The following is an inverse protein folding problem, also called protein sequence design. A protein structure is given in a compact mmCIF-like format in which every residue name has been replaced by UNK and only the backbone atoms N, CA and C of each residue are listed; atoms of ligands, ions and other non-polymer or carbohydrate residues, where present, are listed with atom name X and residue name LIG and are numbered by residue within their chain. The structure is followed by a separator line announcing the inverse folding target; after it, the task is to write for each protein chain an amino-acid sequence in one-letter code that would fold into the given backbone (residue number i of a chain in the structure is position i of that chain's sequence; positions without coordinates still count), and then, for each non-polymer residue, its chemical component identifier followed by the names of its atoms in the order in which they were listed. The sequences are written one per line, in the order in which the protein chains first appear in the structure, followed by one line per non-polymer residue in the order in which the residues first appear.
data_IF_567663680313
#
_entry.id   IF_567663680313
#
_cell.length_a   1.000
_cell.length_b   1.000
_cell.length_c   1.000
_cell.angle_alpha   90.00
_cell.angle_beta   90.00
_cell.angle_gamma   90.00
#
_symmetry.space_group_name_H-M   'P 1'
#
loop_
_entity.id
_entity.type
_entity.pdbx_description
1 polymer ?
#
# COMPACT_ATOMS: atom_id res chain seq x y z
N UNK A 1 -58.28 28.85 -50.44
CA UNK A 1 -57.83 27.11 -50.69
C UNK A 1 -57.02 27.42 -51.24
N UNK A 2 -55.85 26.34 -50.40
CA UNK A 2 -54.15 26.17 -50.52
C UNK A 2 -53.83 27.04 -49.74
N UNK A 3 -52.55 26.93 -48.74
CA UNK A 3 -51.94 25.81 -48.59
C UNK A 3 -50.60 25.74 -48.13
N UNK A 4 -49.77 25.45 -46.78
CA UNK A 4 -48.98 25.44 -46.39
C UNK A 4 -47.34 26.28 -46.92
N UNK A 5 -46.45 26.58 -46.09
CA UNK A 5 -45.71 25.85 -45.51
C UNK A 5 -44.81 26.53 -44.00
N UNK A 6 -44.17 25.44 -43.64
CA UNK A 6 -43.35 25.49 -42.30
C UNK A 6 -42.35 26.41 -42.30
N UNK A 7 -41.39 26.79 -41.14
CA UNK A 7 -40.41 26.12 -40.14
C UNK A 7 -39.97 27.46 -39.02
N UNK A 8 -40.05 26.67 -38.16
CA UNK A 8 -39.22 27.31 -36.30
C UNK A 8 -38.05 27.49 -36.51
N UNK A 9 -38.00 28.11 -35.38
CA UNK A 9 -36.63 28.29 -34.55
C UNK A 9 -36.86 28.87 -33.24
N UNK A 10 -37.16 27.77 -32.65
CA UNK A 10 -37.13 28.04 -30.93
C UNK A 10 -35.39 27.89 -30.40
N UNK A 11 -35.08 29.19 -29.63
CA UNK A 11 -33.72 29.20 -29.38
C UNK A 11 -33.35 28.33 -27.61
N UNK A 12 -32.69 27.34 -27.94
CA UNK A 12 -32.42 26.24 -26.60
C UNK A 12 -31.51 26.99 -26.32
N UNK A 13 -31.32 27.50 -24.89
CA UNK A 13 -29.94 27.68 -24.28
C UNK A 13 -29.33 26.51 -23.52
N UNK A 14 -28.76 26.07 -24.11
CA UNK A 14 -27.35 25.37 -23.93
C UNK A 14 -26.79 25.54 -22.26
N UNK A 15 -27.34 25.10 -21.17
CA UNK A 15 -26.32 25.29 -19.98
C UNK A 15 -25.09 24.13 -20.28
N UNK A 16 -24.29 24.22 -20.40
CA UNK A 16 -22.80 23.30 -19.80
C UNK A 16 -22.56 23.56 -18.41
N UNK A 17 -23.12 22.15 -18.02
CA UNK A 17 -22.51 21.44 -16.90
C UNK A 17 -21.30 21.00 -17.20
N UNK A 18 -20.15 21.81 -16.50
CA UNK A 18 -18.89 20.95 -16.13
C UNK A 18 -18.99 20.24 -14.91
N UNK A 19 -19.24 19.09 -15.23
CA UNK A 19 -19.11 18.00 -14.31
C UNK A 19 -17.31 17.72 -14.75
N UNK A 20 -16.65 18.31 -13.77
CA UNK A 20 -15.52 17.64 -13.55
C UNK A 20 -15.13 16.88 -12.77
N UNK A 21 -14.42 16.21 -13.74
CA UNK A 21 -14.11 14.86 -12.26
C UNK A 21 -13.05 15.12 -11.50
N UNK A 22 -13.73 15.30 -10.17
CA UNK A 22 -13.05 15.51 -9.15
C UNK A 22 -13.81 16.09 -7.88
N UNK A 23 -15.04 16.36 -8.22
CA UNK A 23 -16.15 17.32 -6.99
C UNK A 23 -16.68 16.38 -6.00
N UNK A 24 -15.63 15.54 -5.65
CA UNK A 24 -16.31 14.71 -4.25
C UNK A 24 -16.00 15.22 -3.15
N UNK A 25 -16.54 15.00 -1.85
CA UNK A 25 -16.41 15.76 -0.40
C UNK A 25 -15.15 15.25 -0.27
N UNK A 26 -14.47 16.35 0.33
CA UNK A 26 -12.33 16.38 1.34
C UNK A 26 -12.74 14.71 1.99
N UNK A 27 -11.89 13.72 1.51
CA UNK A 27 -11.30 12.57 2.35
C UNK A 27 -10.80 12.64 3.35
N UNK A 28 -10.97 13.89 4.31
CA UNK A 28 -10.32 14.05 5.36
C UNK A 28 -11.72 14.88 5.99
N UNK A 29 -12.83 15.14 5.49
CA UNK A 29 -13.72 15.69 6.02
C UNK A 29 -14.67 15.17 7.68
N UNK A 30 -14.70 13.91 7.19
CA UNK A 30 -15.03 12.78 8.58
C UNK A 30 -13.69 11.74 9.54
N UNK A 31 -12.93 12.33 9.81
CA UNK A 31 -11.74 11.92 10.22
C UNK A 31 -11.64 12.35 11.29
N UNK A 32 -12.02 11.29 12.76
CA UNK A 32 -11.86 12.11 14.30
C UNK A 32 -10.61 12.43 14.54
N UNK A 33 -10.48 13.61 15.08
CA UNK A 33 -9.73 14.55 15.84
C UNK A 33 -8.99 13.21 16.88
N UNK A 34 -7.85 13.33 17.55
CA UNK A 34 -7.40 12.36 18.62
C UNK A 34 -5.87 12.35 18.79
N UNK A 35 -5.17 12.14 19.76
CA UNK A 35 -4.06 11.31 20.18
C UNK A 35 -3.84 10.20 20.92
N UNK A 36 -3.86 8.91 20.12
CA UNK A 36 -4.30 7.65 20.37
C UNK A 36 -2.44 6.76 21.06
N UNK A 37 -2.48 5.96 21.69
CA UNK A 37 -1.57 5.71 22.24
C UNK A 37 -1.83 3.69 21.53
N UNK A 38 -0.89 3.93 20.22
CA UNK A 38 -0.90 2.49 19.62
C UNK A 38 0.83 2.24 20.07
N UNK A 39 1.15 0.78 19.97
CA UNK A 39 2.15 0.13 20.03
C UNK A 39 2.75 -1.00 19.13
N UNK A 40 3.65 -0.80 18.54
CA UNK A 40 4.07 -2.16 17.68
C UNK A 40 4.68 -3.42 18.51
N UNK A 41 4.18 -4.03 18.55
CA UNK A 41 4.22 -5.58 19.45
C UNK A 41 5.04 -6.53 18.42
N UNK A 42 5.26 -6.53 17.12
CA UNK A 42 5.89 -7.53 16.95
C UNK A 42 6.18 -6.87 15.20
N UNK A 43 7.50 -6.61 14.73
CA UNK A 43 8.23 -6.57 13.36
C UNK A 43 9.21 -7.42 12.94
N UNK A 44 9.02 -7.82 11.35
CA UNK A 44 9.30 -8.81 10.89
C UNK A 44 9.62 -9.19 9.86
N UNK A 45 10.41 -9.28 9.54
CA UNK A 45 10.78 -8.79 8.03
C UNK A 45 12.46 -10.29 7.67
N UNK A 46 12.28 -11.21 6.97
CA UNK A 46 13.28 -12.09 6.93
C UNK A 46 15.11 -11.03 6.27
N UNK A 47 15.83 -10.97 6.92
CA UNK A 47 17.11 -10.65 7.06
C UNK A 47 17.71 -10.79 5.62
N UNK A 48 17.33 -11.86 5.54
CA UNK A 48 18.41 -12.94 4.47
C UNK A 48 17.13 -13.13 3.49
N UNK A 49 17.55 -12.64 2.04
CA UNK A 49 16.99 -12.81 1.51
C UNK A 49 17.60 -13.85 -0.57
N UNK A 50 16.49 -13.98 -1.04
CA UNK A 50 17.28 -14.24 -2.63
C UNK A 50 16.21 -13.83 -3.60
N UNK A 51 16.94 -13.12 -4.32
CA UNK A 51 16.05 -12.67 -5.94
C UNK A 51 15.34 -14.04 -6.62
N UNK A 52 14.36 -13.39 -6.68
CA UNK A 52 12.98 -13.57 -7.46
C UNK A 52 12.15 -14.82 -6.32
N UNK A 53 12.58 -15.08 -5.37
CA UNK A 53 11.62 -15.66 -4.36
C UNK A 53 10.80 -14.93 -2.88
N UNK A 54 9.88 -15.38 -3.15
CA UNK A 54 8.52 -14.90 -2.40
C UNK A 54 8.63 -14.97 -0.64
N UNK A 55 9.10 -13.57 -0.16
CA UNK A 55 9.12 -13.24 0.91
C UNK A 55 8.19 -13.02 1.92
N UNK A 56 7.83 -13.08 3.26
CA UNK A 56 6.85 -12.28 4.18
C UNK A 56 6.96 -11.33 4.82
N UNK A 57 6.66 -10.01 4.93
CA UNK A 57 7.17 -8.85 5.58
C UNK A 57 5.46 -8.79 6.75
N UNK A 58 5.59 -8.46 8.36
CA UNK A 58 4.55 -8.62 9.32
C UNK A 58 4.88 -7.72 9.83
N UNK A 59 3.95 -6.94 10.08
CA UNK A 59 3.93 -5.66 11.48
C UNK A 59 2.35 -5.64 12.01
N UNK A 60 2.56 -6.03 13.54
CA UNK A 60 1.97 -6.13 14.30
C UNK A 60 1.36 -5.13 15.01
N UNK A 61 0.46 -4.71 15.33
CA UNK A 61 0.19 -2.95 16.21
C UNK A 61 -0.66 -3.58 17.37
N UNK A 62 -0.84 -3.00 18.25
CA UNK A 62 -1.79 -3.26 19.49
C UNK A 62 -2.41 -1.14 19.70
N UNK A 63 -3.93 -1.28 20.20
CA UNK A 63 -4.07 -0.34 20.51
C UNK A 63 -4.03 -0.27 22.08
N UNK A 64 -2.71 0.51 22.77
CA UNK A 64 -2.74 0.39 24.02
C UNK A 64 -3.10 1.63 24.60
N UNK A 65 -4.34 2.32 24.08
CA UNK A 65 -5.37 3.40 24.63
C UNK A 65 -6.55 2.30 25.17
N UNK A 66 -7.05 3.29 26.37
CA UNK A 66 -7.97 3.10 26.39
C UNK A 66 -9.77 3.41 25.69
N UNK A 67 -9.09 4.14 24.40
CA UNK A 67 -10.14 4.29 23.48
C UNK A 67 -10.25 4.01 22.03
N UNK A 68 -10.99 3.39 21.15
CA UNK A 68 -10.87 2.64 20.08
C UNK A 68 -10.38 3.59 19.28
N UNK A 69 -9.15 3.22 18.35
CA UNK A 69 -8.58 4.25 17.30
C UNK A 69 -9.35 3.75 15.82
N UNK A 70 -9.43 5.27 15.49
CA UNK A 70 -10.54 5.38 14.22
C UNK A 70 -10.01 4.89 12.95
N UNK A 71 -8.38 4.77 12.67
CA UNK A 71 -8.00 3.94 11.58
C UNK A 71 -6.76 3.89 11.90
N UNK A 72 -5.68 2.68 12.00
CA UNK A 72 -4.98 1.80 12.09
C UNK A 72 -4.34 1.90 10.62
N UNK A 73 -2.99 2.59 10.17
CA UNK A 73 -2.75 2.45 9.38
C UNK A 73 -1.16 2.28 9.26
N UNK A 74 -0.70 1.90 8.44
CA UNK A 74 1.49 1.49 7.73
C UNK A 74 1.50 1.94 6.89
N UNK A 75 2.51 2.92 6.75
CA UNK A 75 3.27 3.18 5.76
C UNK A 75 4.30 2.16 6.00
N UNK A 76 5.26 2.37 4.37
CA UNK A 76 5.95 1.42 4.07
C UNK A 76 7.30 1.78 2.65
N UNK A 77 8.20 2.40 3.76
CA UNK A 77 9.17 3.56 2.60
C UNK A 77 10.12 1.92 2.11
N UNK A 78 10.90 2.21 0.72
CA UNK A 78 11.79 1.68 0.03
C UNK A 78 11.41 0.41 -0.66
N UNK A 79 9.68 0.33 -0.92
CA UNK A 79 9.86 -0.78 -1.54
C UNK A 79 10.33 -0.59 -3.38
N UNK A 80 10.42 1.11 -3.49
CA UNK A 80 11.09 1.24 -4.68
C UNK A 80 12.22 2.01 -4.51
N UNK A 81 12.80 2.48 -5.08
CA UNK A 81 14.07 3.40 -5.31
C UNK A 81 14.04 4.26 -6.51
N UNK A 82 14.54 5.38 -6.32
CA UNK A 82 14.55 6.18 -7.86
C UNK A 82 16.25 6.09 -8.48
N UNK A 83 15.58 6.03 -9.79
CA UNK A 83 16.88 5.52 -10.68
C UNK A 83 17.18 6.72 -11.19
N UNK A 84 18.80 6.84 -11.22
CA UNK A 84 18.88 8.05 -11.90
C UNK A 84 19.45 8.38 -13.39
N UNK A 85 18.76 7.40 -14.04
CA UNK A 85 19.06 7.00 -15.55
C UNK A 85 18.76 8.28 -16.07
N UNK A 86 19.10 8.64 -17.01
CA UNK A 86 18.35 9.94 -17.85
C UNK A 86 17.10 9.26 -19.00
N UNK A 87 16.74 10.08 -18.58
CA UNK A 87 15.43 10.29 -19.87
C UNK A 87 14.65 9.06 -19.36
N UNK A 88 14.12 9.06 -18.28
CA UNK A 88 13.30 7.56 -17.74
C UNK A 88 11.76 9.16 -17.53
N UNK A 89 10.83 8.48 -18.30
CA UNK A 89 9.60 9.09 -18.00
C UNK A 89 9.17 9.27 -16.26
N UNK A 90 9.19 7.81 -15.85
CA UNK A 90 8.99 7.80 -14.22
C UNK A 90 10.58 6.86 -13.87
N UNK A 91 10.93 7.35 -12.70
CA UNK A 91 12.26 7.18 -12.02
C UNK A 91 12.43 5.99 -10.91
N UNK A 92 11.04 5.75 -10.50
CA UNK A 92 10.83 4.83 -9.67
C UNK A 92 10.78 3.52 -10.06
N UNK A 93 11.45 2.42 -9.29
CA UNK A 93 12.62 1.44 -9.29
C UNK A 93 12.00 0.35 -8.49
N UNK A 94 11.31 -0.59 -8.71
CA UNK A 94 11.01 -2.01 -7.60
C UNK A 94 12.22 -2.27 -6.94
N UNK A 95 12.64 -2.09 -5.21
CA UNK A 95 13.55 -3.32 -5.32
C UNK A 95 12.63 -4.51 -4.34
N UNK A 96 11.50 -4.19 -4.43
CA UNK A 96 10.50 -5.28 -4.20
C UNK A 96 9.24 -5.14 -4.90
N UNK A 97 8.41 -6.20 -5.60
CA UNK A 97 7.33 -6.17 -6.19
C UNK A 97 6.19 -6.59 -5.37
N UNK A 98 5.14 -5.80 -4.80
CA UNK A 98 3.80 -6.49 -3.83
C UNK A 98 3.19 -7.88 -4.98
N UNK A 99 2.95 -8.70 -4.24
CA UNK A 99 2.70 -10.29 -4.76
C UNK A 99 0.87 -9.95 -4.15
N UNK A 100 1.31 -9.56 -3.18
CA UNK A 100 0.14 -9.63 -2.29
C UNK A 100 0.34 -8.38 -0.66
N UNK A 101 -0.83 -7.30 -1.02
CA UNK A 101 -1.03 -6.35 -0.08
C UNK A 101 -1.24 -6.83 1.02
N UNK A 102 -1.56 -6.12 2.38
CA UNK A 102 -2.40 -6.29 3.51
C UNK A 102 -3.82 -6.60 3.27
N UNK A 103 -4.90 -7.88 3.66
CA UNK A 103 -5.89 -7.69 3.28
C UNK A 103 -6.91 -7.05 3.57
N UNK A 104 -7.60 -6.18 2.72
CA UNK A 104 -8.61 -4.94 3.57
C UNK A 104 -7.80 -3.76 3.60
N UNK A 105 -6.07 -3.41 3.30
CA UNK A 105 -5.88 -2.64 3.70
C UNK A 105 -5.61 -1.85 2.16
N UNK A 106 -6.17 -1.86 1.39
CA UNK A 106 -5.91 -0.76 0.40
C UNK A 106 -6.46 0.82 0.57
N UNK A 107 -5.40 1.71 0.53
CA UNK A 107 -6.01 2.85 0.24
C UNK A 107 -5.77 3.91 -0.91
N UNK A 108 -6.00 4.96 -0.99
CA UNK A 108 -5.32 5.92 -2.60
C UNK A 108 -4.08 6.59 -1.87
N UNK A 109 -3.68 6.09 -1.08
CA UNK A 109 -2.35 6.85 -0.29
C UNK A 109 -1.24 5.64 -0.91
N UNK A 110 0.41 6.26 -1.20
CA UNK A 110 1.42 5.27 -2.02
C UNK A 110 2.02 4.61 -0.71
N UNK A 111 1.98 3.66 -0.89
CA UNK A 111 2.51 2.79 0.00
C UNK A 111 2.11 2.68 1.90
N UNK A 112 1.21 3.13 1.51
CA UNK A 112 0.10 3.10 2.82
C UNK A 112 -0.88 2.28 3.29
N UNK A 113 -0.92 1.12 4.14
CA UNK A 113 -2.22 0.62 4.13
C UNK A 113 -2.89 0.19 5.41
N UNK A 114 -4.18 0.69 5.17
CA UNK A 114 -4.98 0.46 6.44
C UNK A 114 -6.35 -0.28 6.92
N UNK A 115 -5.72 -1.01 7.97
CA UNK A 115 -7.03 -1.69 8.27
C UNK A 115 -8.27 -1.49 9.32
N UNK A 116 -8.79 0.10 9.17
CA UNK A 116 -10.01 0.19 9.79
C UNK A 116 -9.85 0.43 11.40
N UNK A 117 -10.66 0.65 11.98
CA UNK A 117 -10.73 1.06 13.62
C UNK A 117 -10.23 -0.43 14.29
N UNK A 118 -9.47 0.02 15.43
CA UNK A 118 -8.45 -1.03 16.25
C UNK A 118 -9.04 -0.68 17.46
N UNK A 119 -9.98 -1.09 18.39
CA UNK A 119 -10.87 -1.37 19.69
C UNK A 119 -9.56 -1.33 20.58
N UNK A 120 -10.06 -0.61 21.89
CA UNK A 120 -9.13 -0.65 22.75
C UNK A 120 -8.60 -1.79 23.24
N UNK A 121 -6.78 -1.96 23.57
CA UNK A 121 -6.56 -2.87 23.54
C UNK A 121 -6.51 -4.32 22.78
N UNK A 122 -6.50 -4.25 21.79
CA UNK A 122 -7.17 -4.89 20.41
C UNK A 122 -5.54 -5.30 19.72
N UNK A 123 -5.25 -5.81 18.98
CA UNK A 123 -4.10 -6.00 18.13
C UNK A 123 -4.90 -6.24 16.65
N UNK A 124 -3.86 -5.61 15.44
CA UNK A 124 -3.82 -5.82 13.94
C UNK A 124 -2.70 -6.45 13.48
N UNK A 125 -2.91 -7.08 12.63
CA UNK A 125 -1.60 -7.73 11.90
C UNK A 125 -1.20 -7.19 10.62
N UNK A 126 -0.94 -6.40 9.85
CA UNK A 126 -0.04 -6.04 8.51
C UNK A 126 0.72 -7.42 8.13
N UNK A 127 0.12 -8.17 6.84
CA UNK A 127 1.09 -9.01 6.33
C UNK A 127 1.25 -8.58 5.28
N UNK A 128 2.31 -8.67 4.08
CA UNK A 128 2.62 -8.20 2.98
C UNK A 128 3.55 -9.40 2.24
N UNK A 129 3.38 -9.99 1.25
CA UNK A 129 3.56 -11.03 0.21
C UNK A 129 4.76 -10.05 -0.36
N UNK A 130 5.91 -9.79 -0.57
CA UNK A 130 6.81 -9.53 -1.57
C UNK A 130 7.86 -10.52 -2.59
N UNK A 131 8.20 -10.11 -3.68
CA UNK A 131 9.49 -10.72 -4.28
C UNK A 131 10.27 -9.79 -4.43
N UNK A 132 11.46 -10.27 -4.22
CA UNK A 132 12.66 -8.98 -4.31
C UNK A 132 13.28 -9.25 -5.90
N UNK A 133 13.36 -8.19 -6.28
CA UNK A 133 13.92 -7.93 -7.71
C UNK A 133 15.19 -7.42 -8.38
N UNK A 134 15.84 -6.84 -7.09
CA UNK A 134 17.28 -6.50 -7.52
C UNK A 134 18.20 -6.80 -5.57
N UNK A 135 19.29 -7.51 -6.33
CA UNK A 135 20.19 -8.05 -5.40
C UNK A 135 20.77 -6.96 -4.59
N UNK A 136 21.51 -7.27 -3.48
CA UNK A 136 22.01 -6.34 -2.51
C UNK A 136 21.47 -6.02 -1.28
N UNK A 137 22.05 -5.29 -0.16
CA UNK A 137 21.72 -4.94 0.76
C UNK A 137 20.56 -3.26 0.54
N UNK A 138 19.41 -3.50 1.90
CA UNK A 138 18.19 -2.83 1.24
C UNK A 138 18.00 -2.66 2.80
N UNK A 139 17.33 -1.19 3.11
CA UNK A 139 16.83 -0.79 4.21
C UNK A 139 15.18 -0.29 4.17
N UNK A 140 14.57 -1.04 4.65
CA UNK A 140 13.27 -1.18 4.98
C UNK A 140 12.55 -0.46 5.99
N UNK A 141 11.94 0.78 5.74
CA UNK A 141 11.43 1.37 6.80
C UNK A 141 10.19 1.49 6.94
N UNK A 142 9.54 1.28 8.03
CA UNK A 142 7.94 1.54 8.14
C UNK A 142 7.50 3.11 9.10
N UNK A 143 6.05 3.27 8.95
CA UNK A 143 5.67 4.15 10.29
C UNK A 143 4.32 3.72 10.51
N UNK A 144 3.94 3.47 11.84
CA UNK A 144 2.21 3.17 12.01
C UNK A 144 1.98 4.52 12.17
N UNK A 145 0.23 4.91 11.69
CA UNK A 145 -0.58 6.14 12.00
C UNK A 145 -1.75 5.90 12.95
N UNK A 146 -2.44 6.75 13.43
CA UNK A 146 -3.87 6.49 14.03
C UNK A 146 -4.81 6.80 12.88
N UNK A 147 -4.44 7.36 11.69
CA UNK A 147 -5.58 7.84 11.06
C UNK A 147 -4.78 8.24 9.26
N UNK A 148 -5.56 8.65 8.16
CA UNK A 148 -4.92 8.89 7.22
C UNK A 148 -4.43 10.34 6.71
N UNK A 149 -5.08 10.99 7.36
CA UNK A 149 -5.40 12.60 6.84
C UNK A 149 -5.10 13.12 8.59
N UNK A 150 -4.23 12.80 9.20
CA UNK A 150 -3.85 13.49 10.09
C UNK A 150 -3.75 14.24 11.41
N UNK A 151 -5.25 14.35 11.17
CA UNK A 151 -6.47 14.36 12.65
C UNK A 151 -5.92 13.62 13.65
N UNK A 152 -6.22 11.97 13.39
CA UNK A 152 -5.68 11.37 14.49
C UNK A 152 -4.10 10.97 14.43
N UNK A 153 -3.61 11.22 15.91
CA UNK A 153 -2.00 10.66 15.88
C UNK A 153 -1.51 10.00 16.73
N UNK A 154 0.05 9.59 16.64
CA UNK A 154 0.14 8.37 17.62
C UNK A 154 0.56 9.42 18.94
N UNK A 155 0.20 9.14 20.01
CA UNK A 155 1.52 9.92 21.01
C UNK A 155 2.40 10.00 21.06
N UNK A 156 3.02 8.82 20.26
CA UNK A 156 4.67 8.73 20.38
C UNK A 156 5.13 8.10 19.21
N UNK A 157 5.96 8.58 18.37
CA UNK A 157 6.45 7.95 16.80
C UNK A 157 6.58 6.00 16.98
N UNK A 158 5.92 5.67 16.05
CA UNK A 158 5.69 4.62 16.20
C UNK A 158 6.00 4.06 14.71
N UNK A 159 7.56 3.46 14.54
CA UNK A 159 8.22 3.26 13.27
C UNK A 159 9.46 2.64 13.69
N UNK A 160 10.00 1.93 12.26
CA UNK A 160 11.15 1.07 12.52
C UNK A 160 11.74 0.59 11.46
N UNK A 161 12.96 -0.15 11.19
CA UNK A 161 13.72 -0.53 10.04
C UNK A 161 13.72 -2.46 9.86
N UNK A 162 14.29 -2.15 8.83
CA UNK A 162 14.35 -3.68 8.14
C UNK A 162 15.82 -3.50 7.54
N UNK A 163 16.97 -4.39 7.93
CA UNK A 163 18.21 -4.31 6.60
C UNK A 163 18.14 -5.56 6.42
N UNK A 164 17.94 -5.95 4.96
CA UNK A 164 17.89 -7.31 4.26
C UNK A 164 19.16 -7.12 3.04
N UNK A 165 19.61 -8.10 3.01
CA UNK A 165 20.29 -9.04 1.82
C UNK A 165 19.96 -9.37 1.39
N UNK A 166 19.69 -9.42 0.10
CA UNK A 166 19.10 -9.60 -1.11
C UNK A 166 19.92 -10.51 -2.13
N UNK A 167 20.54 -12.09 -1.78
CA UNK A 167 21.61 -12.17 -2.26
C UNK A 167 20.98 -12.45 -3.99
N UNK A 168 21.95 -12.45 -5.02
CA UNK A 168 21.38 -12.96 -6.28
C UNK A 168 21.29 -13.99 -6.88
N UNK A 169 21.78 -15.03 -6.12
CA UNK A 169 21.37 -16.62 -6.06
C UNK A 169 19.77 -16.79 -6.52
N UNK A 170 19.41 -17.75 -8.40
CA UNK A 170 18.37 -17.05 -8.75
C UNK A 170 17.78 -18.46 -7.32
N UNK A 171 16.21 -17.89 -7.68
CA UNK A 171 15.42 -19.14 -6.68
C UNK A 171 15.15 -19.93 -7.62
N UNK A 172 16.10 -21.44 -7.14
CA UNK A 172 16.33 -22.63 -7.77
C UNK A 172 14.74 -23.23 -8.42
N UNK A 173 14.66 -23.17 -9.19
CA UNK A 173 13.14 -23.61 -9.94
C UNK A 173 13.41 -24.73 -10.80
N UNK A 174 12.34 -25.61 -11.55
CA UNK A 174 12.99 -26.75 -12.46
C UNK A 174 11.23 -26.82 -12.83
N UNK A 175 11.42 -27.07 -13.91
CA UNK A 175 9.80 -27.74 -14.54
C UNK A 175 9.97 -28.82 -14.28
N UNK A 176 8.83 -29.71 -13.37
CA UNK A 176 9.07 -30.96 -13.38
C UNK A 176 8.22 -31.72 -14.73
N UNK A 177 8.96 -32.64 -15.54
CA UNK A 177 9.26 -33.11 -16.62
C UNK A 177 7.80 -34.36 -17.00
N UNK A 178 6.79 -34.65 -15.86
CA UNK A 178 5.63 -34.94 -16.11
C UNK A 178 4.49 -34.40 -16.37
N UNK A 179 4.74 -33.27 -14.91
CA UNK A 179 3.39 -32.60 -14.99
C UNK A 179 4.04 -31.39 -15.78
N UNK A 180 4.81 -30.81 -16.16
CA UNK A 180 4.85 -29.61 -16.88
C UNK A 180 4.87 -28.44 -16.35
N UNK A 181 4.98 -28.70 -14.66
CA UNK A 181 4.28 -27.52 -13.64
C UNK A 181 5.91 -27.12 -13.28
N UNK A 182 5.98 -25.58 -12.90
CA UNK A 182 6.68 -25.29 -12.09
C UNK A 182 7.46 -25.52 -10.35
N UNK A 183 8.04 -26.26 -10.01
CA UNK A 183 8.42 -26.64 -8.91
C UNK A 183 10.09 -25.97 -8.54
N UNK A 184 9.51 -25.54 -6.74
CA UNK A 184 10.60 -24.21 -6.43
C UNK A 184 11.54 -25.40 -5.38
N UNK A 185 12.71 -25.36 -5.23
CA UNK A 185 13.65 -26.11 -4.81
C UNK A 185 13.52 -24.97 -2.87
N UNK A 186 12.31 -25.58 -2.08
CA UNK A 186 12.40 -25.16 -1.08
C UNK A 186 13.70 -25.14 -0.03
N UNK A 187 14.51 -24.09 -0.07
CA UNK A 187 15.70 -24.22 1.25
C UNK A 187 15.47 -24.56 2.64
N UNK A 188 15.44 -26.35 2.70
CA UNK A 188 15.90 -26.75 4.11
C UNK A 188 16.79 -26.50 4.01
N UNK A 189 17.70 -25.33 4.83
CA UNK A 189 18.89 -25.63 6.07
C UNK A 189 19.05 -24.48 6.80
#
# INVERSE_FOLDING_TARGET
MRGSFQTSAVLTAATLVIAGCGGGERQDADEPSGTYALEVVSASFPERQSLASASEMKITVRNADTKAVPVVAVTVDSFSKDSEQPGLADPSRPVWVIDRPPVGGDTAYTNTWALGSLPAGQTRTFSWRVTPVQSGTHTVKYRVAAGLDGKAKTASEQAGDFTVDISDAPARSRVDPETGKVVRDTDER
#
